data_IF_476957036488
#
_entry.id   IF_476957036488
#
_cell.length_a   1.000
_cell.length_b   1.000
_cell.length_c   1.000
_cell.angle_alpha   90.00
_cell.angle_beta   90.00
_cell.angle_gamma   90.00
#
_symmetry.space_group_name_H-M   'P 1'
#
loop_
_entity.id
_entity.type
_entity.pdbx_description
1 polymer ?
#
# COMPACT_ATOMS: atom_id res chain seq x y z
N UNK A 1 21.08 31.87 22.06
CA UNK A 1 19.87 31.55 23.24
C UNK A 1 20.41 31.39 23.97
N UNK A 2 21.17 30.60 24.71
CA UNK A 2 21.86 29.81 26.14
C UNK A 2 22.00 31.68 26.65
N UNK A 3 23.14 32.04 25.94
CA UNK A 3 23.75 33.39 26.21
C UNK A 3 22.52 34.59 26.94
N UNK A 4 21.60 34.84 25.78
CA UNK A 4 20.54 35.54 26.15
C UNK A 4 19.87 35.31 27.77
N UNK A 5 19.68 33.94 27.56
CA UNK A 5 18.70 33.83 28.73
C UNK A 5 19.83 33.72 30.31
N UNK A 6 20.81 33.09 30.09
CA UNK A 6 21.41 33.04 30.77
C UNK A 6 22.58 34.07 31.64
N UNK A 7 23.24 35.21 30.75
CA UNK A 7 23.58 36.60 30.35
C UNK A 7 22.84 37.74 30.42
N UNK A 8 22.35 37.45 29.73
CA UNK A 8 20.58 38.69 29.26
C UNK A 8 20.00 38.68 30.01
N UNK A 9 19.29 37.90 31.15
CA UNK A 9 18.65 37.54 32.02
C UNK A 9 17.39 37.44 30.88
N UNK A 10 16.80 37.32 29.60
CA UNK A 10 16.10 37.40 28.72
C UNK A 10 15.22 36.33 29.29
N UNK A 11 13.51 36.72 29.55
CA UNK A 11 12.63 35.44 29.94
C UNK A 11 12.51 34.49 28.62
N UNK A 12 12.64 33.30 29.59
CA UNK A 12 12.65 31.92 28.07
C UNK A 12 10.95 31.49 28.51
N UNK A 13 10.28 31.68 29.12
CA UNK A 13 8.64 31.76 28.94
C UNK A 13 7.95 32.78 28.24
N UNK A 14 8.35 33.62 27.64
CA UNK A 14 7.80 35.13 26.97
C UNK A 14 7.41 34.53 25.90
N UNK A 15 6.27 35.02 25.29
CA UNK A 15 5.36 34.63 24.20
C UNK A 15 5.55 36.22 23.25
N UNK A 16 5.28 35.34 22.05
CA UNK A 16 4.93 36.51 21.18
C UNK A 16 3.76 37.08 21.10
N UNK A 17 3.24 37.77 19.66
CA UNK A 17 2.03 38.25 19.59
C UNK A 17 0.56 37.19 19.56
N UNK A 18 1.25 36.39 18.88
CA UNK A 18 0.42 35.06 18.36
C UNK A 18 0.41 33.56 19.70
N UNK A 19 0.80 34.49 20.90
CA UNK A 19 0.78 33.23 21.95
C UNK A 19 1.80 32.59 22.08
N UNK A 20 3.05 32.14 21.03
CA UNK A 20 3.67 31.21 20.98
C UNK A 20 4.75 31.72 21.80
N UNK A 21 4.84 30.36 22.71
CA UNK A 21 6.55 30.76 23.81
C UNK A 21 7.38 30.53 23.10
N UNK A 22 8.90 30.55 23.67
CA UNK A 22 10.11 30.77 23.22
C UNK A 22 10.49 29.09 22.78
N UNK A 23 9.71 28.14 23.46
CA UNK A 23 9.88 26.80 23.18
C UNK A 23 8.97 26.57 21.60
N UNK A 24 7.72 26.99 20.96
CA UNK A 24 7.43 26.91 20.45
C UNK A 24 8.22 27.32 19.36
N UNK A 25 8.47 28.73 19.31
CA UNK A 25 9.50 29.74 18.08
C UNK A 25 11.01 28.22 17.94
N UNK A 26 11.67 27.80 18.93
CA UNK A 26 12.98 27.01 18.76
C UNK A 26 12.11 25.44 18.60
N UNK A 27 11.19 25.17 18.49
CA UNK A 27 10.53 23.63 17.77
C UNK A 27 10.84 23.18 16.47
N UNK A 28 12.18 23.60 15.97
CA UNK A 28 13.29 23.38 14.79
C UNK A 28 14.42 22.89 15.05
N UNK A 29 14.88 23.18 16.33
CA UNK A 29 16.43 23.13 16.80
C UNK A 29 16.05 22.06 17.94
N UNK A 30 16.38 20.70 17.88
CA UNK A 30 16.46 20.00 18.88
C UNK A 30 17.15 20.18 20.66
N UNK A 31 18.71 20.51 20.26
CA UNK A 31 19.41 21.25 20.61
C UNK A 31 18.70 22.41 22.50
N UNK A 32 18.08 23.35 21.40
CA UNK A 32 16.93 24.88 21.99
C UNK A 32 15.94 23.92 22.80
N UNK A 33 15.19 22.92 21.93
CA UNK A 33 13.97 22.13 22.94
C UNK A 33 14.62 21.34 24.43
N UNK A 34 15.44 20.59 24.41
CA UNK A 34 16.11 20.27 24.97
C UNK A 34 16.54 20.96 26.34
N UNK A 35 17.29 22.13 25.59
CA UNK A 35 17.58 23.36 26.68
C UNK A 35 16.54 23.67 27.61
N UNK A 36 15.52 24.30 26.66
CA UNK A 36 14.59 25.27 27.40
C UNK A 36 13.38 24.07 28.31
N UNK A 37 13.58 22.88 27.72
CA UNK A 37 12.76 21.86 28.63
C UNK A 37 13.56 21.67 30.12
N UNK A 38 14.51 21.41 29.60
CA UNK A 38 15.50 20.82 30.95
C UNK A 38 15.93 21.54 31.65
N UNK A 39 16.35 22.58 30.99
CA UNK A 39 17.47 23.54 31.78
C UNK A 39 16.76 24.99 32.23
N UNK A 40 15.40 25.01 31.95
CA UNK A 40 14.44 26.10 31.49
C UNK A 40 13.54 25.85 32.12
N UNK A 41 12.77 24.61 32.31
CA UNK A 41 11.51 24.19 32.77
C UNK A 41 10.19 24.97 31.96
N UNK A 42 10.76 25.13 30.23
CA UNK A 42 9.60 25.24 29.89
C UNK A 42 8.56 24.82 29.63
N UNK A 43 7.21 24.47 29.84
CA UNK A 43 6.52 23.50 29.74
C UNK A 43 5.91 23.05 28.42
N UNK A 44 6.87 21.25 27.54
CA UNK A 44 6.01 20.91 26.44
C UNK A 44 4.75 21.02 25.90
N UNK A 45 3.99 21.56 26.87
CA UNK A 45 2.67 21.13 26.61
C UNK A 45 1.80 22.36 26.06
N UNK A 46 2.25 23.35 26.20
CA UNK A 46 2.20 24.86 26.18
C UNK A 46 1.43 25.20 24.68
N UNK A 47 0.13 25.87 24.90
CA UNK A 47 -0.30 26.20 23.57
C UNK A 47 -0.26 27.49 23.12
N UNK A 48 -0.24 27.79 21.89
CA UNK A 48 -0.65 29.29 20.95
C UNK A 48 -1.72 29.63 20.95
N UNK A 49 -1.95 30.64 20.65
CA UNK A 49 -3.68 31.32 20.20
C UNK A 49 -4.46 30.67 19.37
N UNK A 50 -3.86 29.87 18.55
CA UNK A 50 -4.47 28.90 17.64
C UNK A 50 -4.46 27.60 18.22
N UNK A 51 -4.26 27.17 19.45
CA UNK A 51 -4.45 25.80 20.06
C UNK A 51 -3.69 24.53 19.82
N UNK A 52 -2.04 25.48 19.02
CA UNK A 52 -0.87 24.75 18.34
C UNK A 52 -0.24 24.53 19.90
N UNK A 53 0.08 22.73 19.82
CA UNK A 53 1.27 22.89 21.14
C UNK A 53 2.20 23.01 20.39
N UNK A 54 3.60 23.00 21.41
CA UNK A 54 4.70 22.73 20.90
C UNK A 54 4.80 21.47 19.24
N UNK A 55 4.16 20.52 20.19
CA UNK A 55 4.84 19.26 19.30
C UNK A 55 3.80 19.49 17.79
N UNK A 56 2.95 20.46 17.65
CA UNK A 56 1.92 20.95 16.07
C UNK A 56 3.56 21.88 15.34
N UNK A 57 4.04 22.68 15.98
CA UNK A 57 5.10 23.14 15.42
C UNK A 57 6.47 22.21 15.12
N UNK A 58 6.65 21.41 15.79
CA UNK A 58 7.46 20.22 15.41
C UNK A 58 7.17 19.83 14.41
N UNK A 59 6.38 19.33 13.52
CA UNK A 59 5.99 18.36 13.32
C UNK A 59 6.60 18.08 11.40
N UNK A 60 7.28 18.92 11.29
CA UNK A 60 8.47 18.60 10.48
C UNK A 60 9.58 18.02 10.93
N UNK A 61 10.04 17.79 12.40
CA UNK A 61 11.54 17.49 12.46
C UNK A 61 11.32 16.07 13.55
N UNK A 62 11.07 15.14 12.53
CA UNK A 62 10.84 13.94 13.31
C UNK A 62 11.60 13.23 14.98
N UNK A 63 12.98 13.96 14.92
CA UNK A 63 13.76 13.94 16.03
C UNK A 63 13.40 14.72 17.45
N UNK A 64 12.44 16.07 16.84
CA UNK A 64 12.08 16.43 18.31
C UNK A 64 10.55 16.05 18.63
N UNK A 65 9.80 15.46 17.39
CA UNK A 65 8.39 14.92 17.53
C UNK A 65 8.92 13.56 18.69
N UNK A 66 9.78 12.69 18.43
CA UNK A 66 9.93 11.22 19.00
C UNK A 66 10.28 12.25 20.37
N UNK A 67 11.43 13.06 20.75
CA UNK A 67 11.57 13.63 22.09
C UNK A 67 11.08 13.91 22.98
N UNK A 68 9.55 14.79 21.75
CA UNK A 68 8.38 15.45 22.76
C UNK A 68 7.69 14.29 23.04
N UNK A 69 6.89 13.41 22.66
CA UNK A 69 6.14 12.30 22.43
C UNK A 69 7.04 11.43 24.06
N UNK A 70 8.28 10.66 23.29
CA UNK A 70 8.80 9.42 24.15
C UNK A 70 9.38 10.02 25.90
N UNK A 71 9.74 11.60 25.80
CA UNK A 71 10.99 11.75 26.78
C UNK A 71 9.92 13.14 27.63
N UNK A 72 8.87 13.34 26.90
CA UNK A 72 8.17 14.65 27.77
C UNK A 72 6.79 14.40 27.79
N UNK A 73 6.49 12.85 27.21
CA UNK A 73 4.41 12.28 27.11
C UNK A 73 4.11 13.12 26.66
N UNK A 74 4.24 13.96 25.48
CA UNK A 74 3.31 15.04 24.68
C UNK A 74 2.30 14.10 24.18
N UNK A 75 0.87 14.43 24.49
CA UNK A 75 -0.13 13.55 23.45
C UNK A 75 0.25 14.14 21.63
N UNK A 76 0.45 12.69 21.39
CA UNK A 76 0.60 12.29 20.07
C UNK A 76 -0.86 12.61 19.14
N UNK A 77 -2.14 12.47 19.69
CA UNK A 77 -3.19 12.59 19.29
C UNK A 77 -3.84 14.27 19.75
N UNK A 78 -2.86 15.05 20.29
CA UNK A 78 -3.69 16.96 20.60
C UNK A 78 -3.98 17.22 19.22
N UNK A 79 -5.20 18.22 19.39
CA UNK A 79 -5.37 19.16 18.38
C UNK A 79 -5.10 20.12 18.49
N UNK A 80 -5.66 20.87 17.61
CA UNK A 80 -5.82 22.45 17.39
C UNK A 80 -6.65 23.28 17.49
N UNK A 81 -7.00 24.54 17.98
CA UNK A 81 -8.47 25.22 17.51
C UNK A 81 -9.10 24.99 16.26
N UNK A 82 -8.44 23.82 15.32
CA UNK A 82 -9.46 23.99 13.90
C UNK A 82 -9.54 22.40 13.82
N UNK A 83 -9.53 21.50 15.02
CA UNK A 83 -9.05 19.82 15.44
C UNK A 83 -8.22 19.40 14.19
N UNK A 84 -7.20 19.72 14.16
CA UNK A 84 -5.93 19.69 13.19
C UNK A 84 -5.19 18.88 13.90
N UNK A 85 -4.59 17.18 13.74
CA UNK A 85 -3.79 16.78 14.49
C UNK A 85 -2.30 16.84 13.93
N UNK A 86 -1.35 16.61 14.89
CA UNK A 86 -0.07 16.39 14.79
C UNK A 86 0.35 15.97 13.13
N UNK A 87 -0.86 14.70 13.42
CA UNK A 87 -0.47 14.28 11.68
C UNK A 87 -1.03 15.20 10.22
N UNK A 88 -2.09 16.19 10.45
CA UNK A 88 -2.50 17.13 9.83
C UNK A 88 -1.49 18.02 9.37
N UNK A 89 -0.52 18.23 10.16
CA UNK A 89 0.31 18.78 10.17
C UNK A 89 1.73 18.66 9.61
N UNK A 90 1.88 17.27 9.71
CA UNK A 90 3.08 16.51 9.34
C UNK A 90 2.90 16.51 8.09
N UNK A 91 1.51 16.23 7.49
CA UNK A 91 1.28 16.01 5.91
C UNK A 91 0.54 17.37 5.67
N UNK A 92 0.74 18.67 6.12
CA UNK A 92 0.91 19.92 5.69
C UNK A 92 2.24 20.48 5.52
N UNK A 93 3.00 19.81 6.05
CA UNK A 93 4.67 20.04 5.85
C UNK A 93 5.43 19.47 5.13
N UNK A 94 4.79 18.06 4.36
CA UNK A 94 5.41 17.08 3.94
C UNK A 94 6.26 16.31 4.02
N UNK A 95 5.89 15.77 5.54
CA UNK A 95 7.18 15.63 6.78
C UNK A 95 6.55 13.69 7.01
N UNK A 96 7.09 12.73 6.02
CA UNK A 96 6.95 11.83 5.56
C UNK A 96 7.20 11.07 6.77
N UNK A 97 8.38 11.33 7.53
CA UNK A 97 8.94 10.35 8.27
C UNK A 97 8.49 10.65 9.73
N UNK A 98 7.40 11.59 10.13
CA UNK A 98 6.50 11.84 10.76
C UNK A 98 5.20 11.11 10.70
N UNK A 99 5.14 10.91 9.57
CA UNK A 99 3.42 10.95 9.24
C UNK A 99 4.30 9.42 9.64
N UNK A 100 4.72 8.11 9.21
CA UNK A 100 4.93 6.94 9.31
C UNK A 100 5.36 6.73 11.02
N UNK A 101 6.14 7.57 11.74
CA UNK A 101 6.45 7.83 13.10
C UNK A 101 4.88 7.57 13.68
N UNK A 102 3.55 8.63 13.69
CA UNK A 102 2.56 8.53 14.29
C UNK A 102 1.77 7.80 14.15
N UNK A 103 1.50 7.15 12.19
CA UNK A 103 0.55 5.92 11.80
C UNK A 103 1.17 4.62 12.25
N UNK A 104 2.50 4.55 12.09
CA UNK A 104 2.77 3.14 12.50
C UNK A 104 2.94 2.45 13.93
N UNK A 105 3.51 3.59 15.09
CA UNK A 105 4.48 3.68 16.41
C UNK A 105 3.20 3.85 17.10
N UNK A 106 2.07 5.06 16.90
CA UNK A 106 1.59 5.47 17.75
C UNK A 106 -0.02 5.05 17.18
N UNK A 107 -0.67 4.14 16.31
CA UNK A 107 -1.57 4.38 15.63
C UNK A 107 -2.73 4.90 15.04
N UNK A 108 -1.81 6.48 14.80
CA UNK A 108 -2.96 7.43 14.42
C UNK A 108 -3.41 7.27 13.41
N UNK A 109 -4.81 7.32 13.24
CA UNK A 109 -5.60 6.95 12.14
C UNK A 109 -5.58 8.22 11.45
N UNK A 110 -4.97 8.07 9.93
CA UNK A 110 -5.28 8.85 8.62
C UNK A 110 -6.25 9.57 8.44
N UNK A 111 -7.43 9.42 8.90
CA UNK A 111 -9.14 9.41 8.54
C UNK A 111 -9.33 10.39 9.10
N UNK A 112 -9.01 10.28 10.48
CA UNK A 112 -8.82 11.40 11.36
C UNK A 112 -9.30 13.11 10.30
N UNK A 113 -10.14 14.22 10.63
CA UNK A 113 -10.77 14.94 9.87
C UNK A 113 -10.80 16.48 10.77
N UNK A 114 -10.42 17.58 10.22
CA UNK A 114 -10.38 18.73 10.89
C UNK A 114 -12.28 19.32 10.90
N UNK A 115 -11.54 20.79 10.87
CA UNK A 115 -13.21 21.48 11.63
C UNK A 115 -13.79 21.47 9.52
N UNK A 116 -12.82 21.41 8.71
CA UNK A 116 -13.33 21.52 7.44
C UNK A 116 -13.65 20.23 6.87
N UNK A 117 -13.70 19.53 7.73
CA UNK A 117 -13.50 17.49 6.65
C UNK A 117 -12.61 17.29 6.70
N UNK A 118 -11.63 17.98 6.63
CA UNK A 118 -10.13 17.47 5.74
C UNK A 118 -9.76 16.29 6.33
N UNK A 119 -9.00 15.90 5.85
CA UNK A 119 -8.10 14.36 6.18
C UNK A 119 -6.54 14.93 5.93
N UNK A 120 -5.20 14.50 6.74
CA UNK A 120 -4.22 14.29 6.68
C UNK A 120 -4.03 14.72 5.07
N UNK A 121 -4.48 13.58 4.19
CA UNK A 121 -3.92 13.67 3.19
C UNK A 121 -4.66 14.38 1.54
N UNK A 122 -5.82 15.86 2.24
CA UNK A 122 -6.14 16.84 1.68
C UNK A 122 -5.42 17.72 2.01
N UNK A 123 -4.88 17.77 2.81
CA UNK A 123 -4.39 18.70 3.45
C UNK A 123 -2.17 18.47 2.83
N UNK A 124 -2.04 17.58 2.68
CA UNK A 124 -0.79 17.19 1.83
C UNK A 124 -1.30 17.50 0.53
N UNK A 125 -2.25 16.97 -0.36
CA UNK A 125 -2.77 17.17 -1.54
C UNK A 125 -2.39 19.10 -1.93
N UNK A 126 -3.02 19.47 -0.99
CA UNK A 126 -3.10 21.29 -0.96
C UNK A 126 -1.79 21.88 -1.12
N UNK A 127 -0.64 21.26 -1.15
CA UNK A 127 0.61 21.69 -1.01
C UNK A 127 1.17 22.04 -2.32
N UNK A 128 2.50 22.98 -2.78
CA UNK A 128 3.22 22.84 -3.97
C UNK A 128 4.11 22.20 -3.71
N UNK A 129 4.22 21.03 -5.23
CA UNK A 129 5.64 20.75 -5.12
C UNK A 129 6.26 19.89 -4.82
N UNK A 130 5.30 18.84 -4.00
CA UNK A 130 6.09 17.76 -3.22
C UNK A 130 4.93 16.93 -2.39
N UNK A 131 5.02 15.74 -2.87
CA UNK A 131 4.22 14.37 -3.02
C UNK A 131 4.49 13.46 -2.18
N UNK A 132 5.59 13.61 -1.57
CA UNK A 132 6.37 12.29 -0.47
C UNK A 132 5.08 12.39 0.59
N UNK A 133 5.05 13.04 1.23
CA UNK A 133 3.52 12.85 2.47
C UNK A 133 2.04 11.98 1.56
N UNK A 134 1.88 13.00 0.47
CA UNK A 134 1.15 12.29 -0.52
C UNK A 134 0.79 10.65 -0.77
N UNK A 135 2.35 10.60 -1.29
CA UNK A 135 2.62 8.93 -1.73
C UNK A 135 2.63 8.02 -0.22
N UNK A 136 2.99 8.51 0.71
CA UNK A 136 3.57 7.77 1.79
C UNK A 136 1.98 6.92 2.46
N UNK A 137 0.78 8.25 2.53
CA UNK A 137 0.01 8.33 3.06
C UNK A 137 -0.99 7.32 2.26
N UNK A 138 -0.63 7.48 0.89
CA UNK A 138 -1.11 6.76 -0.26
C UNK A 138 -1.02 5.23 0.03
N UNK A 139 0.15 5.06 0.39
CA UNK A 139 0.85 3.74 0.42
C UNK A 139 0.41 2.97 1.63
N UNK A 140 0.43 3.36 2.45
CA UNK A 140 -0.12 3.35 3.80
C UNK A 140 -1.58 1.78 3.39
N UNK A 141 -2.77 2.36 2.18
CA UNK A 141 -3.80 1.61 2.10
C UNK A 141 -4.65 1.84 2.82
N UNK A 142 -4.99 2.75 3.95
CA UNK A 142 -5.70 3.19 5.35
C UNK A 142 -6.41 4.60 5.24
N UNK A 143 -6.01 5.18 3.51
CA UNK A 143 -6.43 6.18 3.59
C UNK A 143 -7.41 5.80 1.84
N UNK A 144 -8.89 7.13 2.67
CA UNK A 144 -9.51 6.90 1.08
C UNK A 144 -9.49 8.24 0.48
N UNK A 145 -9.05 8.75 -0.35
CA UNK A 145 -8.16 9.70 -1.77
C UNK A 145 -9.57 10.20 -1.91
N UNK A 146 -11.12 9.62 -2.55
CA UNK A 146 -12.28 9.85 -2.50
C UNK A 146 -13.11 10.51 -1.31
N UNK A 147 -12.39 10.57 -0.15
CA UNK A 147 -13.04 11.14 0.63
C UNK A 147 -13.31 12.78 0.16
N UNK A 148 -14.46 13.04 0.93
CA UNK A 148 -14.60 14.77 0.74
C UNK A 148 -14.83 15.59 1.67
N UNK A 149 -14.42 16.57 1.99
CA UNK A 149 -14.39 17.86 2.57
C UNK A 149 -15.61 18.36 2.61
N UNK A 150 -15.89 19.02 3.92
CA UNK A 150 -17.29 19.71 3.79
C UNK A 150 -17.95 20.38 2.59
N UNK A 151 -16.49 20.76 1.55
CA UNK A 151 -17.13 21.54 0.56
C UNK A 151 -17.47 20.69 -1.12
N UNK A 152 -17.21 19.56 -0.21
CA UNK A 152 -17.51 18.54 -1.42
C UNK A 152 -16.46 18.24 -2.02
N UNK A 153 -15.19 18.81 -2.07
CA UNK A 153 -13.64 18.49 -2.47
C UNK A 153 -13.44 17.58 -2.38
N UNK A 154 -12.61 16.81 -2.91
CA UNK A 154 -10.89 15.31 -2.42
C UNK A 154 -9.63 16.22 -3.02
N UNK A 155 -9.08 15.72 -1.68
CA UNK A 155 -7.67 15.29 -1.71
C UNK A 155 -7.39 16.10 -3.66
N UNK A 156 -7.36 14.98 -4.43
CA UNK A 156 -7.44 15.04 -6.05
C UNK A 156 -7.78 16.46 -6.48
N UNK A 157 -9.28 16.56 -6.23
CA UNK A 157 -9.54 18.20 -6.66
C UNK A 157 -9.07 19.18 -6.23
N UNK A 158 -8.69 19.43 -4.70
CA UNK A 158 -7.92 20.58 -4.21
C UNK A 158 -6.17 20.54 -4.77
N UNK A 159 -5.88 19.41 -4.87
CA UNK A 159 -4.27 19.47 -6.28
C UNK A 159 -4.55 19.91 -7.33
N UNK A 160 -5.76 19.53 -8.27
CA UNK A 160 -5.99 19.83 -9.15
C UNK A 160 -6.64 21.09 -9.43
N UNK A 161 -6.44 22.19 -8.01
CA UNK A 161 -6.86 23.62 -8.56
C UNK A 161 -5.68 24.79 -8.08
N UNK A 162 -4.50 23.77 -7.53
CA UNK A 162 -3.53 24.31 -7.57
C UNK A 162 -2.38 23.83 -8.23
N UNK A 163 -2.60 23.08 -9.57
CA UNK A 163 -1.82 22.73 -10.64
C UNK A 163 -0.45 22.12 -10.41
N UNK A 164 -0.58 21.31 -9.10
CA UNK A 164 0.66 20.45 -8.51
C UNK A 164 0.82 19.34 -9.56
N UNK A 165 2.01 19.17 -10.63
CA UNK A 165 1.91 18.35 -11.62
C UNK A 165 2.43 16.57 -10.51
N UNK A 166 3.16 16.61 -9.87
CA UNK A 166 3.57 15.92 -9.25
C UNK A 166 2.72 15.37 -8.50
N UNK A 167 2.23 15.92 -7.68
CA UNK A 167 0.95 15.59 -6.75
C UNK A 167 -0.25 14.62 -7.44
N UNK A 168 -0.46 15.09 -8.74
CA UNK A 168 -1.59 15.01 -9.40
C UNK A 168 -0.90 13.44 -10.14
N UNK A 169 0.60 13.46 -10.73
CA UNK A 169 1.07 12.46 -10.90
C UNK A 169 0.52 11.12 -10.35
N UNK A 170 0.89 11.36 -8.64
CA UNK A 170 1.23 10.08 -7.63
C UNK A 170 -0.41 10.26 -8.21
N UNK A 171 -1.33 11.19 -7.67
CA UNK A 171 -2.63 10.58 -7.11
C UNK A 171 -3.41 10.09 -8.53
N UNK A 172 -2.87 9.97 -9.70
CA UNK A 172 -3.28 9.16 -10.38
C UNK A 172 -2.86 7.75 -11.01
N UNK A 173 -1.73 7.57 -10.11
CA UNK A 173 -0.99 6.05 -10.42
C UNK A 173 -2.00 5.51 -9.05
N UNK A 174 -2.45 6.13 -8.23
CA UNK A 174 -3.40 5.69 -7.26
C UNK A 174 -4.69 5.55 -7.40
N UNK A 175 -5.00 7.02 -8.16
CA UNK A 175 -6.71 7.20 -8.36
C UNK A 175 -7.17 6.09 -9.38
N UNK A 176 -6.50 5.10 -9.80
CA UNK A 176 -6.97 4.28 -11.13
C UNK A 176 -7.20 2.71 -9.99
N UNK A 177 -6.63 2.65 -9.00
CA UNK A 177 -6.30 1.71 -7.89
C UNK A 177 -7.96 1.52 -7.17
N UNK A 178 -8.75 2.60 -7.05
CA UNK A 178 -10.02 2.44 -6.40
C UNK A 178 -10.78 3.05 -6.88
N UNK A 179 -11.72 2.95 -8.10
CA UNK A 179 -12.86 3.15 -9.08
C UNK A 179 -12.97 1.64 -9.11
N UNK A 180 -13.89 1.01 -8.43
CA UNK A 180 -15.07 0.37 -9.10
C UNK A 180 -16.04 0.06 -7.84
N UNK A 181 -15.96 -0.28 -6.64
CA UNK A 181 -16.56 -1.32 -5.80
C UNK A 181 -15.95 -0.54 -4.27
N UNK A 182 -16.98 -0.32 -3.51
CA UNK A 182 -17.07 -0.32 -2.22
C UNK A 182 -15.99 -1.24 -1.04
N UNK A 183 -15.68 -0.82 -0.06
CA UNK A 183 -14.50 -1.32 0.60
C UNK A 183 -14.56 -2.62 0.83
N UNK A 184 -16.05 -3.03 1.17
CA UNK A 184 -16.38 -4.57 0.74
C UNK A 184 -15.94 -5.33 -0.49
N UNK A 185 -15.52 -4.73 -1.72
CA UNK A 185 -15.20 -5.50 -2.79
C UNK A 185 -14.24 -6.34 -2.79
N UNK A 186 -14.45 -7.69 -2.81
CA UNK A 186 -13.51 -8.66 -3.49
C UNK A 186 -12.98 -8.85 -4.80
N UNK A 187 -11.85 -8.57 -5.01
CA UNK A 187 -10.94 -8.90 -5.80
C UNK A 187 -10.87 -10.38 -6.38
N UNK A 188 -11.92 -10.97 -7.59
CA UNK A 188 -11.69 -12.46 -7.67
C UNK A 188 -10.56 -12.69 -8.46
N UNK A 189 -9.47 -13.46 -7.47
CA UNK A 189 -8.20 -14.18 -8.45
C UNK A 189 -8.59 -15.37 -8.20
N UNK A 190 -8.45 -15.79 -9.89
CA UNK A 190 -8.44 -17.21 -10.23
C UNK A 190 -7.20 -17.40 -10.32
N UNK A 191 -6.60 -19.11 -9.58
CA UNK A 191 -5.52 -19.52 -9.84
C UNK A 191 -5.80 -20.55 -10.37
N UNK A 192 -5.33 -21.05 -11.88
CA UNK A 192 -5.45 -21.70 -12.73
C UNK A 192 -3.97 -22.68 -12.91
N UNK A 193 -4.05 -23.20 -13.58
CA UNK A 193 -2.59 -24.61 -13.84
C UNK A 193 -2.97 -26.38 -13.63
N UNK A 194 -1.47 -26.77 -14.79
CA UNK A 194 -1.70 -27.78 -14.35
C UNK A 194 -1.78 -28.80 -12.88
N UNK A 195 -1.96 -30.07 -12.96
CA UNK A 195 -1.56 -30.74 -11.89
C UNK A 195 -0.10 -30.85 -10.94
N UNK A 196 0.08 -30.45 -9.94
CA UNK A 196 1.77 -30.07 -9.56
C UNK A 196 2.33 -29.02 -9.67
N UNK A 197 1.82 -28.31 -10.62
CA UNK A 197 2.13 -26.68 -10.58
C UNK A 197 2.96 -26.01 -9.73
N UNK A 198 2.35 -26.17 -8.02
CA UNK A 198 2.77 -25.47 -7.84
C UNK A 198 1.54 -24.63 -6.89
N UNK A 199 0.32 -24.77 -7.59
CA UNK A 199 -0.77 -23.85 -6.86
C UNK A 199 -1.37 -23.65 -5.69
N UNK A 200 -1.18 -24.60 -5.18
CA UNK A 200 -1.21 -24.85 -3.77
C UNK A 200 -0.23 -24.09 -2.67
N UNK A 201 0.92 -24.70 -3.11
CA UNK A 201 2.21 -23.64 -2.25
C UNK A 201 1.72 -22.34 -2.83
N UNK A 202 1.50 -21.59 -3.84
CA UNK A 202 1.37 -20.30 -4.09
C UNK A 202 0.12 -19.59 -3.37
N UNK A 203 -0.84 -20.48 -3.13
CA UNK A 203 -2.08 -20.05 -2.10
C UNK A 203 -1.50 -19.76 -0.74
N UNK A 204 -0.96 -20.77 -0.26
CA UNK A 204 -0.68 -20.71 0.77
C UNK A 204 0.79 -19.59 1.15
N UNK A 205 1.56 -19.42 0.24
CA UNK A 205 2.77 -17.92 0.07
C UNK A 205 1.71 -16.48 -0.07
N UNK A 206 0.52 -16.46 -0.51
CA UNK A 206 -0.15 -15.34 -0.78
C UNK A 206 -0.79 -15.64 0.94
N UNK A 207 -1.58 -16.76 1.28
CA UNK A 207 -2.44 -16.05 2.59
C UNK A 207 -1.52 -15.77 3.55
N UNK A 208 -0.07 -16.29 3.87
CA UNK A 208 0.85 -16.09 4.80
C UNK A 208 1.69 -14.73 4.85
N UNK A 209 1.62 -14.31 3.12
CA UNK A 209 1.86 -12.65 3.29
C UNK A 209 0.76 -12.03 3.58
N UNK A 210 -0.44 -12.19 3.50
CA UNK A 210 -1.84 -11.38 4.26
C UNK A 210 -1.72 -11.90 5.78
N UNK A 211 -1.40 -12.50 6.44
CA UNK A 211 -1.41 -12.45 7.83
C UNK A 211 -0.27 -11.83 8.92
N UNK A 212 1.03 -11.61 7.79
CA UNK A 212 1.98 -10.80 7.84
C UNK A 212 3.40 -11.58 9.13
N UNK A 213 2.89 -13.01 8.62
CA UNK A 213 4.18 -14.02 9.15
C UNK A 213 4.68 -13.84 7.91
N UNK A 214 5.75 -13.18 8.18
CA UNK A 214 6.93 -13.44 7.40
C UNK A 214 8.43 -13.94 8.04
N UNK A 215 8.29 -15.19 8.06
CA UNK A 215 9.56 -15.88 8.60
C UNK A 215 10.25 -16.60 6.94
N UNK A 216 11.04 -15.12 7.08
CA UNK A 216 12.38 -15.25 6.10
C UNK A 216 12.98 -16.97 5.91
N UNK A 217 11.98 -17.96 6.23
CA UNK A 217 13.03 -19.31 6.03
C UNK A 217 12.83 -19.89 5.12
N UNK A 218 13.64 -20.13 4.23
CA UNK A 218 13.75 -21.25 2.99
C UNK A 218 12.55 -21.57 3.23
N UNK A 219 11.70 -21.76 2.41
CA UNK A 219 10.83 -22.61 1.17
C UNK A 219 10.72 -23.82 1.14
N UNK A 220 11.59 -24.54 1.37
CA UNK A 220 12.45 -25.77 1.35
C UNK A 220 11.11 -27.20 2.19
N UNK A 221 10.85 -26.56 2.62
CA UNK A 221 9.84 -27.47 3.50
C UNK A 221 8.30 -27.33 3.70
N UNK A 222 7.92 -27.22 2.60
CA UNK A 222 6.15 -27.14 2.68
C UNK A 222 6.08 -28.41 2.64
N UNK A 223 5.37 -29.09 3.24
CA UNK A 223 4.77 -30.07 3.53
C UNK A 223 4.45 -30.92 2.22
N UNK A 224 4.11 -32.62 1.76
CA UNK A 224 4.28 -32.74 0.47
C UNK A 224 2.70 -32.48 -0.37
N UNK A 225 2.72 -32.11 -0.94
CA UNK A 225 1.88 -31.82 -2.14
C UNK A 225 0.05 -32.80 -1.93
N UNK A 226 -0.31 -31.73 -1.06
CA UNK A 226 -1.59 -32.49 -0.84
C UNK A 226 -2.58 -32.97 -2.55
N UNK A 227 -2.36 -34.48 -2.28
CA UNK A 227 -3.53 -34.86 -3.55
C UNK A 227 -4.95 -33.96 -4.01
N UNK A 228 -4.85 -33.47 -4.64
CA UNK A 228 -6.33 -33.07 -5.82
C UNK A 228 -7.35 -32.28 -5.24
N UNK A 229 -6.95 -31.27 -5.29
CA UNK A 229 -8.60 -30.86 -5.05
C UNK A 229 -9.85 -30.56 -6.50
N UNK A 230 -10.60 -31.54 -6.01
CA UNK A 230 -11.57 -31.72 -6.82
C UNK A 230 -12.64 -31.07 -6.54
N UNK A 231 -12.44 -30.00 -7.20
CA UNK A 231 -13.59 -28.83 -7.51
C UNK A 231 -12.47 -27.04 -7.22
N UNK A 232 -13.36 -26.25 -7.08
CA UNK A 232 -13.54 -24.62 -6.84
C UNK A 232 -13.25 -24.27 -5.45
N UNK A 233 -12.43 -24.05 -4.40
CA UNK A 233 -12.22 -23.73 -3.51
C UNK A 233 -11.84 -22.12 -3.38
N UNK A 234 -13.03 -21.33 -3.30
CA UNK A 234 -12.61 -20.04 -3.00
C UNK A 234 -12.38 -19.73 -0.94
N UNK A 235 -11.38 -18.78 -1.25
CA UNK A 235 -10.66 -18.21 -0.34
C UNK A 235 -11.03 -17.02 -0.18
N UNK A 236 -11.22 -16.05 1.60
CA UNK A 236 -11.08 -14.65 1.50
C UNK A 236 -10.68 -14.31 2.26
N UNK A 237 -9.16 -13.58 0.98
CA UNK A 237 -7.99 -13.27 1.83
C UNK A 237 -8.21 -11.58 2.62
N UNK A 238 -7.96 -11.28 3.38
CA UNK A 238 -7.75 -9.57 3.46
C UNK A 238 -6.56 -9.19 3.15
N UNK A 239 -5.67 -8.83 2.20
CA UNK A 239 -4.05 -8.47 2.39
C UNK A 239 -3.89 -7.20 2.85
N UNK A 240 -2.99 -6.74 3.36
CA UNK A 240 -2.94 -5.76 3.72
C UNK A 240 -2.22 -4.36 2.84
N UNK A 241 -1.96 -5.16 1.59
CA UNK A 241 -1.48 -4.18 0.42
C UNK A 241 -2.47 -4.67 -0.62
N UNK A 242 -3.49 -5.93 -1.11
CA UNK A 242 -3.87 -6.21 -2.46
C UNK A 242 -5.23 -5.96 -1.89
N UNK A 243 -5.46 -5.64 -0.55
CA UNK A 243 -7.10 -5.34 -0.63
C UNK A 243 -7.97 -6.39 -0.10
N UNK A 244 -8.98 -6.78 -0.48
CA UNK A 244 -10.27 -7.75 -0.09
C UNK A 244 -10.07 -8.49 -1.10
N UNK A 245 -9.42 -9.81 -1.11
CA UNK A 245 -9.52 -11.00 -2.32
C UNK A 245 -10.10 -11.87 -2.21
N UNK A 246 -11.08 -12.40 -3.29
CA UNK A 246 -11.41 -14.47 -2.99
C UNK A 246 -10.56 -14.98 -4.04
N UNK A 247 -9.37 -15.79 -3.64
CA UNK A 247 -8.94 -16.46 -4.24
C UNK A 247 -9.58 -17.90 -4.78
N UNK A 248 -9.95 -18.12 -5.86
CA UNK A 248 -10.19 -19.34 -6.28
C UNK A 248 -9.25 -20.73 -6.99
N UNK A 249 -9.10 -21.30 -6.21
CA UNK A 249 -8.04 -22.67 -6.61
C UNK A 249 -8.82 -23.44 -7.37
N UNK A 250 -8.06 -24.01 -9.11
CA UNK A 250 -8.57 -24.60 -9.82
C UNK A 250 -8.69 -26.05 -9.85
N UNK A 251 -8.96 -27.09 -10.25
CA UNK A 251 -8.29 -28.18 -10.23
C UNK A 251 -7.54 -28.19 -11.12
N UNK A 252 -6.45 -28.78 -11.33
CA UNK A 252 -5.29 -28.62 -12.55
C UNK A 252 -5.89 -29.46 -13.99
N UNK A 253 -6.88 -30.55 -13.86
CA UNK A 253 -7.33 -31.74 -14.24
C UNK A 253 -7.74 -31.38 -15.96
N UNK A 254 -7.62 -31.52 -17.38
CA UNK A 254 -8.08 -31.06 -18.38
C UNK A 254 -9.50 -31.46 -18.43
N UNK A 255 -10.24 -32.63 -17.37
CA UNK A 255 -11.65 -33.08 -17.82
C UNK A 255 -12.46 -32.28 -17.25
N UNK A 256 -11.98 -30.79 -16.67
CA UNK A 256 -12.65 -29.96 -15.74
C UNK A 256 -12.98 -28.49 -16.57
N UNK A 257 -12.12 -28.48 -17.57
CA UNK A 257 -12.48 -27.22 -18.78
C UNK A 257 -13.13 -26.96 -18.63
N UNK A 258 -14.55 -27.35 -19.33
CA UNK A 258 -15.65 -27.06 -19.50
C UNK A 258 -16.60 -26.73 -18.14
N UNK A 259 -16.34 -27.03 -17.20
CA UNK A 259 -16.98 -26.84 -15.90
C UNK A 259 -16.18 -25.57 -15.00
N UNK A 260 -14.70 -25.26 -15.66
CA UNK A 260 -14.25 -24.22 -15.29
C UNK A 260 -14.46 -22.84 -16.35
N UNK A 261 -15.10 -23.06 -17.37
CA UNK A 261 -15.28 -22.26 -18.43
C UNK A 261 -16.86 -21.36 -17.56
N UNK A 262 -17.65 -22.73 -17.28
CA UNK A 262 -19.34 -22.18 -16.77
C UNK A 262 -18.87 -21.00 -15.64
N UNK A 263 -17.98 -22.17 -14.23
CA UNK A 263 -18.04 -21.03 -13.50
C UNK A 263 -17.04 -19.42 -13.24
N UNK A 264 -16.12 -19.47 -13.87
CA UNK A 264 -15.55 -18.18 -14.92
C UNK A 264 -16.25 -17.24 -15.35
N UNK A 265 -17.45 -18.06 -15.87
CA UNK A 265 -18.14 -17.03 -16.40
C UNK A 265 -19.18 -16.38 -15.52
N UNK A 266 -19.35 -17.46 -14.86
CA UNK A 266 -20.80 -16.66 -13.08
C UNK A 266 -20.01 -15.79 -12.56
N UNK A 267 -18.21 -16.40 -11.94
CA UNK A 267 -17.81 -15.25 -11.78
C UNK A 267 -17.59 -14.17 -11.79
N UNK A 268 -17.12 -14.27 -12.73
CA UNK A 268 -17.23 -12.31 -13.46
C UNK A 268 -18.30 -11.87 -14.77
N UNK A 269 -19.71 -12.71 -13.98
CA UNK A 269 -20.76 -12.00 -14.41
C UNK A 269 -20.38 -10.53 -12.91
N UNK A 270 -20.53 -9.20 -14.09
CA UNK A 270 -20.52 -7.80 -13.26
C UNK A 270 -19.38 -7.56 -12.75
N UNK A 271 -18.63 -8.36 -12.71
CA UNK A 271 -16.90 -8.13 -11.81
C UNK A 271 -15.92 -8.19 -12.90
N UNK A 272 -15.04 -7.75 -12.53
CA UNK A 272 -12.76 -8.09 -12.94
C UNK A 272 -12.75 -9.13 -12.60
N UNK A 273 -11.67 -9.65 -13.12
CA UNK A 273 -10.66 -10.86 -12.61
C UNK A 273 -8.96 -10.70 -12.54
N UNK A 274 -8.39 -10.88 -12.05
CA UNK A 274 -6.92 -11.77 -11.95
C UNK A 274 -6.85 -13.39 -12.25
N UNK A 275 -6.30 -13.82 -13.34
CA UNK A 275 -6.27 -14.56 -13.38
C UNK A 275 -4.87 -15.38 -13.06
N UNK A 276 -4.01 -16.23 -12.25
CA UNK A 276 -3.11 -16.48 -11.93
C UNK A 276 -2.39 -18.07 -13.03
N UNK A 277 -1.84 -17.91 -14.16
CA UNK A 277 -1.72 -19.53 -14.52
C UNK A 277 -0.11 -19.69 -13.87
N UNK A 278 -0.35 -20.90 -13.68
CA UNK A 278 0.82 -21.49 -12.58
C UNK A 278 1.17 -22.46 -13.83
N UNK A 279 2.42 -22.68 -13.64
CA UNK A 279 3.09 -23.60 -15.40
C UNK A 279 4.47 -24.14 -14.10
N UNK A 280 4.54 -25.37 -14.29
CA UNK A 280 5.78 -26.06 -14.04
C UNK A 280 6.60 -26.11 -15.32
N UNK A 281 8.31 -25.62 -15.04
CA UNK A 281 8.71 -25.63 -16.19
C UNK A 281 9.29 -26.81 -16.74
N UNK A 282 9.34 -28.02 -15.31
CA UNK A 282 9.89 -28.75 -15.42
C UNK A 282 9.14 -30.24 -16.27
N UNK A 283 7.98 -30.10 -16.58
CA UNK A 283 6.82 -30.99 -16.88
C UNK A 283 7.77 -30.98 -18.78
N UNK A 284 6.86 -31.95 -19.13
CA UNK A 284 7.44 -32.38 -20.85
C UNK A 284 7.45 -31.60 -21.92
N UNK A 285 6.03 -31.10 -21.38
CA UNK A 285 5.20 -30.14 -22.58
C UNK A 285 4.69 -28.86 -21.94
N UNK A 286 5.12 -27.82 -21.23
CA UNK A 286 4.91 -26.63 -20.15
C UNK A 286 4.50 -25.72 -21.36
N UNK A 287 5.38 -25.72 -22.78
CA UNK A 287 4.26 -24.86 -23.16
C UNK A 287 2.81 -24.86 -23.88
N UNK A 288 3.11 -26.41 -24.36
CA UNK A 288 1.36 -26.71 -24.85
C UNK A 288 0.45 -26.77 -23.73
N UNK A 289 0.49 -26.71 -22.07
CA UNK A 289 -0.11 -26.85 -21.26
C UNK A 289 -0.72 -25.12 -21.20
N UNK A 290 0.81 -24.17 -20.96
CA UNK A 290 0.19 -22.60 -21.18
C UNK A 290 -0.61 -22.17 -22.40
N UNK A 291 -0.35 -22.66 -23.23
CA UNK A 291 -1.36 -22.24 -24.43
C UNK A 291 -3.06 -23.21 -24.18
N UNK A 292 -2.53 -24.02 -23.70
CA UNK A 292 -4.13 -24.68 -23.23
C UNK A 292 -4.82 -23.44 -22.34
N UNK A 293 -4.34 -23.17 -21.34
CA UNK A 293 -4.67 -22.60 -20.27
C UNK A 293 -4.90 -21.25 -20.14
N UNK A 294 -3.83 -20.63 -21.79
CA UNK A 294 -3.77 -18.93 -22.14
C UNK A 294 -5.21 -19.28 -23.03
N UNK A 295 -5.76 -20.29 -23.57
CA UNK A 295 -6.77 -20.04 -24.60
C UNK A 295 -8.35 -19.96 -23.15
N UNK A 296 -7.88 -20.81 -22.57
CA UNK A 296 -9.16 -21.28 -21.98
C UNK A 296 -9.55 -19.53 -20.98
N UNK A 297 -8.43 -19.72 -20.55
CA UNK A 297 -8.48 -17.72 -19.43
C UNK A 297 -9.05 -16.67 -20.74
N UNK A 298 -8.14 -16.73 -21.30
CA UNK A 298 -8.52 -15.79 -22.36
C UNK A 298 -9.92 -15.21 -22.87
N UNK A 299 -10.10 -16.40 -23.50
CA UNK A 299 -11.76 -16.61 -23.81
C UNK A 299 -12.82 -16.55 -22.92
N UNK A 300 -12.99 -16.66 -21.95
CA UNK A 300 -13.70 -16.16 -20.71
C UNK A 300 -13.43 -14.60 -20.15
N UNK A 301 -12.17 -14.47 -20.25
CA UNK A 301 -11.76 -12.74 -20.03
C UNK A 301 -12.54 -12.10 -21.10
N UNK A 302 -12.25 -12.28 -22.28
CA UNK A 302 -13.28 -11.46 -23.69
C UNK A 302 -14.78 -11.53 -23.23
N UNK A 303 -15.12 -12.40 -22.43
CA UNK A 303 -16.58 -12.79 -22.56
C UNK A 303 -16.96 -11.05 -21.24
N UNK A 304 -15.87 -11.32 -19.91
CA UNK A 304 -16.37 -10.29 -19.19
C UNK A 304 -16.77 -8.87 -19.37
N UNK A 305 -17.01 -8.47 -18.76
CA UNK A 305 -18.35 -7.17 -18.84
C UNK A 305 -16.77 -5.92 -18.43
N UNK A 306 -16.06 -5.91 -17.28
CA UNK A 306 -15.00 -5.58 -16.98
C UNK A 306 -13.58 -6.20 -16.88
N UNK A 307 -12.83 -5.05 -16.65
CA UNK A 307 -11.10 -5.61 -16.99
C UNK A 307 -11.12 -6.77 -16.35
N UNK A 308 -10.53 -7.65 -17.19
CA UNK A 308 -9.03 -8.64 -16.66
C UNK A 308 -7.97 -8.36 -16.65
N UNK A 309 -6.92 -9.28 -15.79
CA UNK A 309 -5.19 -9.22 -16.01
C UNK A 309 -5.02 -10.54 -15.83
N UNK A 310 -4.03 -10.84 -17.30
CA UNK A 310 -3.61 -12.01 -17.20
C UNK A 310 -2.38 -12.39 -16.50
N UNK A 311 -1.88 -13.12 -15.36
CA UNK A 311 -0.78 -12.82 -15.20
C UNK A 311 -0.01 -14.74 -14.78
N UNK A 312 1.03 -15.03 -16.23
CA UNK A 312 1.79 -16.04 -15.89
C UNK A 312 2.95 -15.99 -14.76
N UNK A 313 3.06 -16.94 -14.22
CA UNK A 313 3.88 -17.59 -13.04
C UNK A 313 4.36 -19.09 -13.99
N UNK A 314 5.87 -19.15 -13.78
CA UNK A 314 6.68 -19.92 -13.88
C UNK A 314 7.51 -20.58 -12.75
N UNK A 315 6.83 -21.56 -12.41
CA UNK A 315 7.24 -22.77 -11.11
C UNK A 315 8.47 -23.34 -11.03
N UNK A 316 9.02 -23.82 -10.26
CA UNK A 316 10.05 -24.92 -10.40
C UNK A 316 11.45 -24.60 -10.88
N UNK A 317 11.22 -23.02 -11.13
CA UNK A 317 12.53 -22.67 -12.25
C UNK A 317 14.16 -23.05 -11.14
N UNK A 318 14.06 -23.01 -9.68
CA UNK A 318 15.25 -23.17 -8.92
C UNK A 318 16.14 -24.51 -9.16
N UNK A 319 15.28 -25.61 -9.56
CA UNK A 319 15.06 -26.96 -9.88
C UNK A 319 16.17 -27.56 -10.96
N UNK A 320 16.15 -26.51 -11.75
CA UNK A 320 16.56 -26.62 -13.17
C UNK A 320 18.64 -25.80 -12.60
N UNK A 321 19.13 -27.03 -12.74
CA UNK A 321 20.71 -26.87 -12.01
C UNK A 321 21.39 -26.40 -13.60
N UNK A 322 21.13 -26.65 -14.53
CA UNK A 322 22.04 -25.96 -15.74
C UNK A 322 21.49 -24.61 -16.48
N UNK A 323 22.44 -23.54 -15.79
CA UNK A 323 21.90 -22.44 -16.15
C UNK A 323 21.37 -21.72 -17.94
N UNK A 324 22.17 -23.00 -18.80
CA UNK A 324 21.62 -22.59 -20.30
C UNK A 324 20.62 -22.92 -20.62
N UNK A 325 20.18 -24.36 -20.21
CA UNK A 325 19.07 -24.79 -19.93
C UNK A 325 17.68 -24.41 -19.43
N UNK A 326 18.35 -23.51 -18.11
CA UNK A 326 17.09 -22.44 -17.85
C UNK A 326 16.93 -21.83 -18.66
N UNK A 327 17.66 -20.72 -18.90
CA UNK A 327 17.46 -19.65 -19.78
C UNK A 327 16.67 -19.98 -21.11
N UNK A 328 16.91 -21.07 -21.51
CA UNK A 328 15.88 -21.91 -22.77
C UNK A 328 14.66 -21.80 -23.23
N UNK A 329 14.29 -22.26 -22.21
CA UNK A 329 13.16 -22.64 -21.27
C UNK A 329 12.54 -21.71 -20.95
N UNK A 330 12.90 -20.11 -20.37
CA UNK A 330 12.58 -19.26 -20.06
C UNK A 330 12.17 -18.55 -21.56
N UNK A 331 12.90 -18.47 -22.50
CA UNK A 331 12.93 -17.82 -23.50
C UNK A 331 11.73 -18.51 -24.34
N UNK A 332 11.84 -19.46 -24.30
CA UNK A 332 10.53 -20.29 -25.13
C UNK A 332 9.08 -19.99 -24.54
N UNK A 333 9.06 -19.95 -23.56
CA UNK A 333 7.96 -19.67 -22.14
C UNK A 333 7.34 -18.27 -22.91
N UNK A 334 8.25 -17.16 -22.71
CA UNK A 334 8.09 -15.56 -22.79
C UNK A 334 7.88 -15.53 -24.43
N UNK A 335 8.08 -16.14 -25.28
CA UNK A 335 7.94 -16.17 -26.82
C UNK A 335 6.54 -16.61 -27.24
N UNK A 336 6.01 -17.91 -26.46
CA UNK A 336 4.52 -18.11 -26.53
C UNK A 336 3.63 -16.79 -26.16
N UNK A 337 3.64 -16.57 -24.87
CA UNK A 337 3.03 -15.17 -24.22
C UNK A 337 3.12 -13.97 -24.82
N UNK A 338 4.66 -13.70 -25.89
CA UNK A 338 4.23 -12.45 -26.75
C UNK A 338 3.68 -12.68 -27.95
N UNK A 339 3.46 -14.09 -28.60
CA UNK A 339 2.91 -14.63 -29.63
C UNK A 339 1.49 -14.57 -29.99
N UNK A 340 0.97 -14.93 -28.47
CA UNK A 340 -0.09 -14.81 -27.83
C UNK A 340 -1.26 -13.39 -27.73
N UNK A 341 0.06 -12.67 -27.15
CA UNK A 341 -0.66 -11.37 -26.50
C UNK A 341 -0.58 -10.75 -27.98
N UNK A 342 0.27 -10.94 -28.84
CA UNK A 342 -0.37 -10.35 -30.31
C UNK A 342 -1.24 -10.68 -30.79
N UNK A 343 -2.11 -11.46 -30.63
CA UNK A 343 -3.16 -12.43 -30.91
C UNK A 343 -4.76 -11.89 -30.24
N UNK A 344 -4.49 -11.59 -29.30
CA UNK A 344 -5.51 -10.93 -27.78
C UNK A 344 -5.73 -9.09 -27.57
N UNK A 345 -6.39 -8.85 -27.00
CA UNK A 345 -6.50 -7.07 -26.72
C UNK A 345 -6.08 -7.04 -24.61
N UNK A 346 -5.72 -8.33 -24.34
CA UNK A 346 -5.19 -8.53 -23.06
C UNK A 346 -3.71 -9.21 -22.95
N UNK A 347 -2.94 -8.20 -22.30
CA UNK A 347 -1.62 -8.10 -22.33
C UNK A 347 -1.23 -9.11 -21.31
N UNK A 348 -0.97 -10.32 -20.95
CA UNK A 348 -0.80 -10.99 -20.03
C UNK A 348 0.83 -10.63 -20.02
N UNK A 349 0.98 -10.61 -18.22
CA UNK A 349 2.27 -9.99 -17.32
C UNK A 349 3.09 -11.51 -17.25
N UNK A 350 4.60 -11.60 -17.68
CA UNK A 350 5.15 -12.94 -16.91
C UNK A 350 6.04 -12.52 -15.67
N UNK A 351 5.30 -12.96 -14.35
CA UNK A 351 5.94 -13.24 -13.12
C UNK A 351 7.10 -14.53 -12.65
N UNK A 352 8.09 -14.45 -12.56
CA UNK A 352 9.17 -15.33 -12.54
C UNK A 352 9.29 -15.43 -11.34
N UNK A 353 8.92 -16.62 -10.25
CA UNK A 353 8.93 -16.46 -8.94
C UNK A 353 9.73 -18.27 -8.47
N UNK A 354 11.07 -17.88 -7.46
CA UNK A 354 11.66 -18.94 -7.39
C UNK A 354 11.13 -19.87 -6.27
N UNK A 355 11.48 -21.00 -5.89
CA UNK A 355 11.01 -21.86 -4.81
C UNK A 355 9.48 -21.82 -4.32
N UNK A 356 8.59 -21.77 -5.88
CA UNK A 356 7.16 -22.05 -5.74
C UNK A 356 7.43 -23.63 -6.69
#
# INVERSE_FOLDING_TARGET
MRYLIDEGHCDPMATNNSGETVLHCAARHIDSVKYLINECHCDPMATNNSGETVLHCAARHIDIVKYLINECHCDPMATDSNNRTVLHEAARRNSPDVIKYLINEWNHDPMTVDRLGRTPLHLAAALWSNSAAVEHLLSTGKCDPLAKDNDGRTPFTLAKKRGDTDTLSVMKKFGGIKSSHPIDSYVNVLLVGNPGAGKSTLSHVINDTATGSIVLGSFRNVGGVVPCTAGIIPYKLQHRTLGNIILHDFAGHSEYYSSHSAVIENLLQGSGGVFLIVVNILEKEPVKQLHQWLTVVTNEAHKALNQCHVIVIVSHVDEISNPVERRRRKEETQEIIVKESCLVPVSPFVVQVEGI
#
